data_IF_179233873578
#
_entry.id   IF_179233873578
#
_cell.length_a   1.000
_cell.length_b   1.000
_cell.length_c   1.000
_cell.angle_alpha   90.00
_cell.angle_beta   90.00
_cell.angle_gamma   90.00
#
_symmetry.space_group_name_H-M   'P 1'
#
loop_
_entity.id
_entity.type
_entity.pdbx_description
1 polymer ?
#
# COMPACT_ATOMS: atom_id res chain seq x y z
N UNK A 1 -8.45 -29.23 -29.33
CA UNK A 1 -8.32 -28.36 -28.17
C UNK A 1 -7.59 -27.06 -28.53
N UNK A 2 -8.38 -26.30 -29.04
CA UNK A 2 -8.31 -25.11 -29.49
C UNK A 2 -9.03 -23.68 -28.86
N UNK A 3 -8.31 -22.91 -28.93
CA UNK A 3 -9.45 -21.14 -28.10
C UNK A 3 -9.27 -21.26 -26.47
N UNK A 4 -8.07 -20.65 -26.42
CA UNK A 4 -7.64 -20.17 -25.03
C UNK A 4 -6.52 -18.84 -24.83
N UNK A 5 -5.61 -19.07 -26.30
CA UNK A 5 -4.57 -18.27 -26.44
C UNK A 5 -4.86 -16.79 -26.53
N UNK A 6 -6.18 -16.59 -26.64
CA UNK A 6 -6.64 -14.90 -27.34
C UNK A 6 -6.81 -14.16 -26.17
N UNK A 7 -6.72 -14.49 -25.18
CA UNK A 7 -7.39 -13.65 -23.31
C UNK A 7 -6.30 -13.82 -23.30
N UNK A 8 -5.16 -12.76 -22.96
CA UNK A 8 -3.87 -12.50 -22.21
C UNK A 8 -4.15 -10.74 -21.85
N UNK A 9 -4.89 -10.14 -22.49
CA UNK A 9 -5.04 -8.68 -21.97
C UNK A 9 -5.13 -8.49 -20.84
N UNK A 10 -4.47 -7.20 -20.59
CA UNK A 10 -4.70 -6.43 -19.26
C UNK A 10 -6.42 -6.26 -18.99
N UNK A 11 -7.19 -6.25 -19.88
CA UNK A 11 -8.37 -5.87 -20.04
C UNK A 11 -9.36 -6.83 -20.27
N UNK A 12 -10.33 -6.76 -19.90
CA UNK A 12 -11.42 -8.00 -20.48
C UNK A 12 -11.98 -7.37 -21.27
N UNK A 13 -12.83 -8.11 -22.67
CA UNK A 13 -13.52 -7.90 -23.68
C UNK A 13 -15.13 -6.90 -23.36
N UNK A 14 -15.00 -6.87 -21.74
CA UNK A 14 -15.83 -6.26 -20.89
C UNK A 14 -15.69 -4.86 -20.31
N UNK A 15 -14.11 -4.61 -20.83
CA UNK A 15 -13.40 -3.60 -20.04
C UNK A 15 -13.22 -3.47 -18.26
N UNK A 16 -13.43 -5.10 -17.92
CA UNK A 16 -13.10 -5.04 -16.36
C UNK A 16 -11.53 -5.67 -16.70
N UNK A 17 -10.69 -4.63 -15.44
CA UNK A 17 -9.46 -4.77 -15.41
C UNK A 17 -9.13 -6.64 -14.69
N UNK A 18 -8.11 -7.19 -15.27
CA UNK A 18 -7.40 -8.43 -14.75
C UNK A 18 -6.55 -7.85 -13.39
N UNK A 19 -6.45 -8.42 -12.56
CA UNK A 19 -5.93 -8.23 -11.23
C UNK A 19 -4.16 -7.91 -11.06
N UNK A 20 -3.59 -8.24 -12.81
CA UNK A 20 -2.03 -7.97 -13.21
C UNK A 20 -2.36 -6.47 -13.52
N UNK A 21 -3.31 -5.72 -13.99
CA UNK A 21 -3.67 -4.48 -14.50
C UNK A 21 -3.05 -3.60 -13.35
N UNK A 22 -3.16 -3.90 -11.75
CA UNK A 22 -3.27 -3.45 -10.51
C UNK A 22 -1.91 -2.67 -10.32
N UNK A 23 -1.01 -4.35 -10.25
CA UNK A 23 0.59 -4.34 -10.63
C UNK A 23 0.76 -3.40 -11.66
N UNK A 24 0.19 -3.09 -12.80
CA UNK A 24 1.09 -2.54 -14.34
C UNK A 24 0.72 -1.04 -13.47
N UNK A 25 -0.41 -0.50 -13.02
CA UNK A 25 -0.97 0.98 -12.35
C UNK A 25 -0.06 1.33 -11.45
N UNK A 26 0.46 0.04 -10.74
CA UNK A 26 1.48 0.42 -9.11
C UNK A 26 3.33 0.68 -10.01
N UNK A 27 3.24 -0.21 -10.98
CA UNK A 27 4.60 0.65 -11.41
C UNK A 27 4.46 1.17 -12.15
N UNK A 28 3.68 1.94 -13.22
CA UNK A 28 4.26 2.51 -13.97
C UNK A 28 3.52 4.18 -13.10
N UNK A 29 3.40 4.25 -11.87
CA UNK A 29 3.15 5.30 -10.93
C UNK A 29 4.34 6.33 -11.29
N UNK A 30 4.03 7.86 -11.27
CA UNK A 30 5.01 8.86 -12.01
C UNK A 30 5.83 9.73 -10.65
N UNK A 31 5.01 9.46 -9.35
CA UNK A 31 4.88 9.76 -7.68
C UNK A 31 5.08 8.66 -7.07
N UNK A 32 6.50 8.60 -6.21
CA UNK A 32 7.45 7.30 -5.98
C UNK A 32 7.39 7.85 -4.45
N UNK A 33 7.58 6.89 -3.59
CA UNK A 33 7.72 7.69 -1.65
C UNK A 33 8.43 6.70 -1.11
N UNK A 34 9.69 7.50 -0.79
CA UNK A 34 10.40 6.66 0.03
C UNK A 34 10.12 7.30 1.53
N UNK A 35 10.36 6.14 2.64
CA UNK A 35 10.02 6.97 4.04
C UNK A 35 11.25 6.16 4.54
N UNK A 36 11.81 6.92 5.33
CA UNK A 36 13.07 7.12 6.33
C UNK A 36 12.24 7.11 7.62
N UNK A 37 12.33 5.92 8.32
CA UNK A 37 12.02 5.94 10.03
C UNK A 37 12.25 6.12 10.94
N UNK A 38 13.26 7.06 10.81
CA UNK A 38 13.67 8.54 11.92
C UNK A 38 12.24 8.93 12.66
N UNK A 39 12.34 8.95 13.79
CA UNK A 39 11.68 10.25 14.21
C UNK A 39 11.83 11.53 14.63
N UNK A 40 10.94 12.38 13.93
CA UNK A 40 9.50 12.16 12.96
C UNK A 40 9.94 11.91 12.05
N UNK A 41 8.86 11.22 11.49
CA UNK A 41 8.81 10.38 10.32
C UNK A 41 9.10 10.99 8.90
N UNK A 42 10.17 11.13 7.99
CA UNK A 42 10.40 11.86 7.21
C UNK A 42 10.54 10.73 5.79
N UNK A 43 9.36 11.48 5.14
CA UNK A 43 8.32 10.58 4.09
C UNK A 43 9.32 11.64 2.73
N UNK A 44 10.38 11.23 1.74
CA UNK A 44 10.30 11.68 0.60
C UNK A 44 9.84 11.61 -0.62
N UNK A 45 9.24 12.54 -1.27
CA UNK A 45 8.72 12.80 -2.48
C UNK A 45 9.05 12.91 -3.52
N UNK A 46 9.03 11.92 -4.45
CA UNK A 46 10.09 11.63 -5.75
C UNK A 46 8.84 12.48 -6.83
N UNK A 47 8.95 13.39 -7.41
CA UNK A 47 8.50 13.41 -9.32
C UNK A 47 8.93 12.97 -9.87
N UNK A 48 8.41 11.98 -10.52
CA UNK A 48 9.36 11.22 -11.93
C UNK A 48 8.30 11.61 -13.58
N UNK A 49 7.12 12.92 -13.58
CA UNK A 49 6.95 13.70 -14.56
C UNK A 49 8.27 13.80 -15.06
N UNK A 50 7.92 14.39 -16.48
CA UNK A 50 9.21 15.24 -17.21
C UNK A 50 8.41 16.27 -16.97
N UNK A 51 6.85 16.65 -17.17
CA UNK A 51 6.52 18.11 -17.35
C UNK A 51 5.64 18.84 -16.34
N UNK A 52 5.03 17.59 -15.52
CA UNK A 52 4.07 17.89 -14.32
C UNK A 52 4.49 18.19 -13.23
N UNK A 53 4.53 19.16 -12.29
CA UNK A 53 4.48 19.63 -10.86
C UNK A 53 3.20 18.64 -10.25
N UNK A 54 3.84 18.60 -8.55
CA UNK A 54 2.24 17.78 -7.87
C UNK A 54 1.51 18.86 -7.37
N UNK A 55 1.74 20.11 -7.57
CA UNK A 55 0.77 20.85 -6.98
C UNK A 55 -0.63 20.74 -7.56
N UNK A 56 -0.74 19.71 -8.59
CA UNK A 56 -1.63 18.99 -9.43
C UNK A 56 -2.47 17.82 -8.06
N UNK A 57 -1.73 17.18 -7.59
CA UNK A 57 -2.13 16.34 -6.31
C UNK A 57 -2.50 16.74 -5.00
N UNK A 58 -3.50 16.13 -4.18
CA UNK A 58 -3.45 16.49 -2.95
C UNK A 58 -2.87 15.21 -2.86
N UNK A 59 -1.63 15.31 -1.79
CA UNK A 59 -1.15 14.13 -0.68
C UNK A 59 -2.08 13.83 0.09
N UNK A 60 -1.83 12.71 0.55
CA UNK A 60 -2.70 12.36 1.53
C UNK A 60 -2.48 11.29 2.31
N UNK A 61 -2.35 10.97 3.64
CA UNK A 61 -1.38 9.80 4.07
C UNK A 61 -2.82 9.42 5.33
N UNK A 62 -2.71 7.93 5.55
CA UNK A 62 -3.95 7.49 6.07
C UNK A 62 -2.53 5.97 7.14
N UNK A 63 -3.12 6.30 8.47
CA UNK A 63 -2.66 5.07 9.51
C UNK A 63 -3.36 4.02 9.48
N UNK A 64 -3.31 3.08 9.22
CA UNK A 64 -3.66 1.59 9.35
C UNK A 64 -3.56 0.77 11.06
N UNK A 65 -3.85 0.22 11.83
CA UNK A 65 -3.97 -0.42 12.79
C UNK A 65 -4.75 -1.63 12.65
N UNK A 66 -3.93 -2.71 12.23
CA UNK A 66 -4.43 -4.38 12.21
C UNK A 66 -5.47 -4.09 10.89
N UNK A 67 -4.76 -3.10 10.06
CA UNK A 67 -6.10 -3.24 8.31
C UNK A 67 -6.97 -2.09 8.62
N UNK A 68 -7.11 -1.05 9.57
CA UNK A 68 -8.24 -0.45 10.28
C UNK A 68 -7.54 0.81 10.06
N UNK A 69 -8.36 1.72 9.11
CA UNK A 69 -8.14 3.17 9.28
C UNK A 69 -8.06 3.68 10.83
N UNK A 70 -7.02 4.17 11.29
CA UNK A 70 -7.32 5.00 12.42
C UNK A 70 -6.77 6.18 12.56
N UNK A 71 -6.41 7.38 11.67
CA UNK A 71 -5.76 8.18 11.32
C UNK A 71 -5.47 8.66 10.04
N UNK A 72 -5.74 9.90 9.64
CA UNK A 72 -5.79 10.25 7.92
C UNK A 72 -5.30 11.80 8.14
N UNK A 73 -4.49 12.52 7.37
CA UNK A 73 -3.79 13.75 6.94
C UNK A 73 -3.64 13.99 5.79
N UNK A 74 -3.60 14.81 5.61
CA UNK A 74 -3.21 15.99 4.41
C UNK A 74 -1.72 16.19 4.37
N UNK A 75 -0.85 15.56 3.65
CA UNK A 75 0.70 15.82 3.53
C UNK A 75 1.01 17.39 3.40
N UNK A 76 1.65 17.95 4.10
CA UNK A 76 1.99 19.46 3.68
C UNK A 76 3.25 19.45 3.05
N UNK A 77 3.43 18.92 2.12
CA UNK A 77 4.24 19.37 0.93
C UNK A 77 4.54 20.00 -0.09
N UNK A 78 5.30 21.36 -0.11
CA UNK A 78 5.11 22.22 -1.44
C UNK A 78 5.27 21.39 -2.60
N UNK A 79 5.14 21.94 -3.86
CA UNK A 79 5.05 21.56 -5.21
C UNK A 79 6.33 21.01 -5.34
N UNK A 80 6.52 20.03 -6.03
CA UNK A 80 8.07 19.33 -6.42
C UNK A 80 7.95 19.57 -8.00
N UNK A 81 8.75 20.41 -8.41
CA UNK A 81 8.93 20.11 -10.12
C UNK A 81 9.43 18.75 -10.44
N UNK A 82 9.33 18.93 -11.76
CA UNK A 82 9.23 17.61 -12.59
C UNK A 82 11.09 17.14 -12.38
N UNK A 83 11.08 16.02 -12.36
CA UNK A 83 12.22 15.16 -11.91
C UNK A 83 13.07 15.59 -10.70
N UNK A 84 12.38 16.03 -9.84
CA UNK A 84 12.92 16.83 -8.37
C UNK A 84 12.30 15.85 -7.17
N UNK A 85 12.39 15.79 -5.73
CA UNK A 85 11.89 15.20 -4.78
C UNK A 85 12.31 15.99 -3.79
N UNK A 86 11.13 15.68 -3.16
CA UNK A 86 11.29 17.13 -1.56
C UNK A 86 11.03 16.37 -0.40
N UNK A 87 11.57 16.29 0.60
CA UNK A 87 11.70 15.71 1.92
C UNK A 87 10.85 16.15 2.86
N UNK A 88 9.38 15.43 3.40
CA UNK A 88 8.40 16.11 4.33
C UNK A 88 8.04 14.85 5.28
N UNK A 89 8.23 16.33 6.95
CA UNK A 89 8.18 15.00 7.70
C UNK A 89 6.73 14.91 8.45
N UNK A 90 6.42 13.97 8.60
CA UNK A 90 4.97 13.76 9.17
C UNK A 90 4.60 13.28 10.07
N UNK A 91 4.12 14.09 11.12
CA UNK A 91 3.68 13.89 12.90
C UNK A 91 2.71 12.73 12.66
N UNK A 92 4.01 12.36 13.81
CA UNK A 92 3.01 10.77 14.65
C UNK A 92 2.05 10.92 15.69
N UNK A 93 1.06 10.69 15.18
CA UNK A 93 -0.62 10.86 16.20
C UNK A 93 -0.38 10.19 17.77
N UNK A 94 -0.48 11.07 18.98
CA UNK A 94 -0.29 10.70 20.04
C UNK A 94 -0.45 9.32 20.40
N UNK A 95 -1.36 8.62 20.01
CA UNK A 95 -2.19 7.52 20.10
C UNK A 95 -1.22 6.56 19.65
N UNK A 96 0.44 6.75 18.99
CA UNK A 96 0.58 6.15 18.08
C UNK A 96 1.40 4.73 18.92
N UNK A 97 1.75 5.31 20.00
CA UNK A 97 2.29 4.47 21.26
C UNK A 97 1.15 3.35 21.85
N UNK A 98 -0.13 4.27 22.05
CA UNK A 98 -0.93 3.25 22.60
C UNK A 98 -1.42 2.37 21.42
N UNK A 99 -1.17 2.02 20.14
CA UNK A 99 -1.34 1.20 19.18
C UNK A 99 -0.96 0.04 19.09
N UNK A 100 -1.56 -0.70 19.13
CA UNK A 100 -1.48 -2.55 19.58
C UNK A 100 -1.60 -2.91 18.49
N UNK A 101 -0.38 -4.42 18.06
CA UNK A 101 -0.55 -4.71 16.69
C UNK A 101 0.18 -4.54 15.31
N UNK A 102 0.18 -4.81 14.12
CA UNK A 102 0.81 -3.99 13.14
C UNK A 102 0.23 -2.86 12.37
N UNK A 103 0.98 -2.03 12.57
CA UNK A 103 1.09 -0.52 12.28
C UNK A 103 1.46 -0.09 10.74
N UNK A 104 0.45 0.11 9.74
CA UNK A 104 0.80 0.86 8.32
C UNK A 104 0.79 2.11 8.52
N UNK A 105 1.51 2.90 7.49
CA UNK A 105 1.53 4.13 6.90
C UNK A 105 1.37 3.68 5.09
N UNK A 106 -0.78 4.01 4.72
CA UNK A 106 -0.74 4.41 3.79
C UNK A 106 -0.13 5.83 3.26
N UNK A 107 0.22 6.00 2.15
CA UNK A 107 0.32 7.16 1.53
C UNK A 107 -0.50 7.36 -0.16
N UNK A 108 -0.98 8.42 -0.26
CA UNK A 108 -1.74 8.67 -1.82
C UNK A 108 -1.90 9.78 -2.31
N UNK A 109 -1.22 9.72 -3.66
CA UNK A 109 -1.57 10.77 -4.87
C UNK A 109 -2.80 10.57 -5.60
N UNK A 110 -3.54 12.34 -5.17
CA UNK A 110 -4.84 12.22 -5.38
C UNK A 110 -4.78 13.30 -6.25
N UNK A 111 -6.07 13.19 -7.53
CA UNK A 111 -5.85 14.38 -8.30
C UNK A 111 -7.04 15.39 -7.61
N UNK A 112 -6.84 16.49 -7.59
CA UNK A 112 -6.93 17.97 -6.79
C UNK A 112 -8.07 18.15 -7.65
N UNK A 113 -8.35 17.94 -8.89
CA UNK A 113 -9.32 18.56 -10.03
C UNK A 113 -9.40 17.77 -11.13
N UNK A 114 -10.55 17.30 -11.83
CA UNK A 114 -10.91 16.61 -12.57
C UNK A 114 -10.33 16.81 -13.88
N UNK A 115 -9.81 15.18 -14.33
CA UNK A 115 -8.99 14.94 -15.75
C UNK A 115 -10.18 14.48 -16.54
N UNK A 116 -9.79 14.91 -17.87
CA UNK A 116 -10.89 14.08 -18.67
C UNK A 116 -11.06 12.56 -18.76
N UNK A 117 -9.75 11.77 -18.00
CA UNK A 117 -9.93 10.78 -17.93
C UNK A 117 -10.01 9.96 -16.56
N UNK A 118 -10.66 11.11 -15.52
CA UNK A 118 -10.66 10.38 -14.31
C UNK A 118 -11.31 12.02 -13.27
N UNK A 119 -12.06 11.25 -12.29
CA UNK A 119 -12.87 12.24 -11.51
C UNK A 119 -11.63 12.71 -10.87
N UNK A 120 -12.69 13.86 -9.58
CA UNK A 120 -11.58 14.60 -8.56
C UNK A 120 -11.23 13.37 -7.67
N UNK A 121 -10.13 13.20 -7.33
CA UNK A 121 -10.17 12.39 -5.97
C UNK A 121 -9.40 11.40 -6.38
N UNK A 122 -9.27 10.71 -7.94
CA UNK A 122 -8.23 9.43 -8.27
C UNK A 122 -7.40 9.36 -7.74
N UNK A 123 -6.74 8.05 -7.57
CA UNK A 123 -5.13 8.15 -6.81
C UNK A 123 -4.96 7.86 -7.81
N UNK A 124 -3.78 8.28 -8.02
CA UNK A 124 -2.66 8.21 -9.63
C UNK A 124 -1.28 7.29 -9.08
N UNK A 125 -1.12 7.50 -7.73
CA UNK A 125 -0.45 6.52 -6.94
C UNK A 125 -0.54 6.57 -5.50
N UNK A 126 0.18 5.32 -4.85
CA UNK A 126 -0.14 5.55 -3.78
C UNK A 126 1.23 4.29 -3.18
N UNK A 127 1.72 4.40 -1.91
CA UNK A 127 2.63 3.40 -1.78
C UNK A 127 2.09 3.27 0.22
N UNK A 128 2.57 1.61 0.48
CA UNK A 128 2.42 1.62 1.83
C UNK A 128 3.87 1.15 2.48
N UNK A 129 3.93 1.71 3.77
CA UNK A 129 5.30 1.43 4.30
C UNK A 129 4.58 0.48 6.01
N UNK A 130 5.21 -0.38 6.31
CA UNK A 130 4.93 -1.22 7.61
C UNK A 130 5.89 -0.30 8.91
N UNK A 131 5.30 0.30 10.26
CA UNK A 131 5.97 0.88 11.08
C UNK A 131 6.02 0.11 11.62
N UNK A 132 5.15 -0.65 12.29
CA UNK A 132 5.52 -2.09 13.48
C UNK A 132 4.10 -3.13 12.57
N UNK A 133 5.14 -4.11 13.05
CA UNK A 133 5.11 -5.52 12.86
C UNK A 133 4.12 -5.97 14.09
N UNK A 134 3.02 -7.22 14.14
CA UNK A 134 2.60 -7.55 15.36
C UNK A 134 4.23 -8.64 15.16
N UNK A 135 4.59 -8.55 16.73
CA UNK A 135 4.99 -9.32 16.87
C UNK A 135 4.16 -11.07 16.92
N UNK A 136 4.76 -11.93 15.78
CA UNK A 136 4.68 -13.38 15.40
C UNK A 136 4.65 -14.21 17.08
N UNK A 137 4.49 -14.44 18.01
CA UNK A 137 4.71 -15.27 18.57
C UNK A 137 5.39 -16.83 18.28
N UNK A 138 6.84 -16.80 17.90
CA UNK A 138 7.01 -18.15 17.46
C UNK A 138 6.52 -19.28 18.39
N UNK A 139 5.74 -20.06 18.17
CA UNK A 139 5.39 -21.11 19.10
C UNK A 139 6.19 -21.84 19.63
N UNK A 140 6.43 -21.65 20.76
CA UNK A 140 7.63 -23.05 21.40
C UNK A 140 7.31 -24.41 20.48
N UNK A 141 8.64 -25.09 20.32
CA UNK A 141 7.88 -26.29 19.56
C UNK A 141 7.58 -27.16 20.26
N UNK A 142 7.29 -27.35 21.46
CA UNK A 142 6.85 -28.15 22.44
C UNK A 142 4.97 -27.67 22.40
N UNK A 143 4.72 -26.24 22.25
CA UNK A 143 3.08 -25.90 22.19
C UNK A 143 3.01 -26.59 20.86
N UNK A 144 3.45 -26.63 19.81
CA UNK A 144 3.10 -27.22 18.52
C UNK A 144 2.57 -28.77 18.75
N UNK A 145 3.54 -29.31 19.52
CA UNK A 145 3.66 -30.43 19.72
C UNK A 145 2.09 -31.07 20.51
N UNK A 146 2.12 -29.90 21.21
CA UNK A 146 0.99 -30.41 21.94
C UNK A 146 -0.75 -29.78 21.47
N UNK A 147 -0.80 -29.44 20.51
CA UNK A 147 -1.41 -28.95 19.30
C UNK A 147 -2.11 -30.01 18.49
N UNK A 148 -0.93 -30.86 17.95
CA UNK A 148 -0.65 -31.77 17.06
C UNK A 148 -1.45 -33.37 18.14
N UNK A 149 -0.91 -33.11 19.33
CA UNK A 149 -1.47 -34.54 20.68
C UNK A 149 -2.69 -34.58 20.86
N UNK A 150 -3.43 -33.70 21.15
CA UNK A 150 -4.82 -32.89 21.42
C UNK A 150 -6.15 -34.24 20.28
N UNK A 151 -6.29 -35.02 21.09
CA UNK A 151 -7.05 -36.04 20.15
C UNK A 151 -8.59 -35.26 20.37
N UNK A 152 -8.56 -35.76 18.52
CA UNK A 152 -9.95 -34.83 17.95
C UNK A 152 -10.21 -34.58 16.78
N UNK A 153 -8.81 -33.67 16.43
CA UNK A 153 -8.60 -33.22 14.98
C UNK A 153 -8.13 -34.30 14.25
N UNK A 154 -8.66 -34.76 13.40
CA UNK A 154 -8.32 -35.61 12.00
C UNK A 154 -7.62 -34.43 10.96
N UNK A 155 -6.27 -34.08 10.89
CA UNK A 155 -6.08 -33.27 9.49
C UNK A 155 -5.54 -34.62 8.57
N UNK A 156 -7.07 -34.40 7.64
CA UNK A 156 -6.92 -35.25 6.52
C UNK A 156 -6.28 -34.09 5.55
N UNK A 157 -5.13 -34.32 5.41
CA UNK A 157 -4.18 -33.98 4.42
C UNK A 157 -4.23 -35.47 3.36
N UNK A 158 -5.15 -35.03 2.27
CA UNK A 158 -5.08 -35.60 1.14
C UNK A 158 -3.88 -35.63 0.01
N UNK A 159 -3.21 -36.58 0.57
CA UNK A 159 -1.92 -36.96 -0.64
C UNK A 159 -2.72 -37.56 -2.11
N UNK A 160 -2.10 -37.28 -3.06
CA UNK A 160 -1.87 -37.53 -4.43
C UNK A 160 -0.65 -36.79 -5.05
N UNK A 161 -0.13 -37.20 -5.97
CA UNK A 161 1.23 -38.50 -5.74
C UNK A 161 2.55 -37.55 -6.43
#
# INVERSE_FOLDING_TARGET
MTGLSVLTGLIGPDRVPHPHYHQVQKVYQYIDFTLDNTVPLKLKVNNRYDFTSTDKFDLVYAFLVNGKVTATGLLKCPPVSPGQSHEVSIDMPKEYDNWSGEVLLNVYARLRKPALWAETGFTVAREQFVLKTKKTQKLRQWEIQLLLMKPGRAFRFRQTA
#
